data_IF_546363130469
#
_entry.id   IF_546363130469
#
_cell.length_a   1.000
_cell.length_b   1.000
_cell.length_c   1.000
_cell.angle_alpha   90.00
_cell.angle_beta   90.00
_cell.angle_gamma   90.00
#
_symmetry.space_group_name_H-M   'P 1'
#
loop_
_entity.id
_entity.type
_entity.pdbx_description
1 polymer ?
#
# COMPACT_ATOMS: atom_id res chain seq x y z
N UNK A 1 -0.93 2.65 -25.21
CA UNK A 1 -0.88 1.36 -24.61
C UNK A 1 0.17 1.15 -23.85
N UNK A 2 -0.39 0.93 -22.43
CA UNK A 2 0.51 1.00 -20.71
C UNK A 2 0.97 -0.41 -20.94
N UNK A 3 2.36 -0.15 -21.10
CA UNK A 3 3.46 -1.11 -21.15
C UNK A 3 3.75 -2.16 -19.69
N UNK A 4 3.44 -3.35 -20.23
CA UNK A 4 3.84 -5.01 -18.92
C UNK A 4 4.94 -4.66 -17.92
N UNK A 5 5.01 -3.11 -17.31
CA UNK A 5 5.75 -2.83 -15.75
C UNK A 5 4.57 -2.64 -15.22
N UNK A 6 3.37 -3.15 -14.64
CA UNK A 6 2.40 -3.09 -13.47
C UNK A 6 2.53 -3.74 -12.33
N UNK A 7 2.53 -2.27 -11.78
CA UNK A 7 2.69 -3.04 -9.88
C UNK A 7 1.31 -3.71 -9.70
N UNK A 8 1.28 -4.94 -8.77
CA UNK A 8 0.14 -5.45 -7.87
C UNK A 8 0.52 -4.87 -6.52
N UNK A 9 -0.98 -5.03 -5.91
CA UNK A 9 -1.16 -4.61 -4.75
C UNK A 9 -2.05 -5.97 -4.50
N UNK A 10 -1.88 -6.80 -3.16
CA UNK A 10 -2.02 -7.56 -2.84
C UNK A 10 -2.80 -7.63 -1.05
N UNK A 11 -3.63 -7.99 -1.17
CA UNK A 11 -4.37 -7.61 0.31
C UNK A 11 -4.94 -8.98 0.87
N UNK A 12 -4.16 -9.59 1.98
CA UNK A 12 -5.05 -10.25 2.78
C UNK A 12 -5.60 -10.01 4.23
N UNK A 13 -7.14 -10.15 4.05
CA UNK A 13 -7.74 -9.82 5.04
C UNK A 13 -8.94 -10.67 5.14
N UNK A 14 -9.33 -10.45 5.91
CA UNK A 14 -10.85 -11.89 6.39
C UNK A 14 -12.39 -10.77 5.75
N UNK A 15 -12.34 -9.83 5.95
CA UNK A 15 -13.47 -8.60 5.25
C UNK A 15 -13.06 -8.38 4.15
N UNK A 16 -12.89 -8.93 2.54
CA UNK A 16 -12.89 -8.70 1.47
C UNK A 16 -13.76 -6.86 1.27
N UNK A 17 -15.32 -7.19 1.33
CA UNK A 17 -16.01 -5.85 1.16
C UNK A 17 -16.03 -4.72 1.77
N UNK A 18 -15.55 -4.80 2.83
CA UNK A 18 -15.46 -3.34 3.66
C UNK A 18 -14.31 -2.76 3.16
N UNK A 19 -12.86 -3.66 2.55
CA UNK A 19 -11.52 -3.04 1.97
C UNK A 19 -12.25 -2.26 0.58
N UNK A 20 -12.19 -3.01 -0.59
CA UNK A 20 -13.16 -2.81 -1.82
C UNK A 20 -13.19 -1.44 -1.23
N UNK A 21 -14.85 -1.21 -0.73
CA UNK A 21 -15.25 -0.12 -0.73
C UNK A 21 -14.73 0.76 0.48
N UNK A 22 -13.84 0.66 0.82
CA UNK A 22 -12.37 1.36 1.35
C UNK A 22 -11.94 2.38 0.42
N UNK A 23 -11.27 1.40 -0.32
CA UNK A 23 -10.13 2.22 -1.82
C UNK A 23 -11.45 2.80 -2.91
N UNK A 24 -12.66 2.30 -2.91
CA UNK A 24 -13.98 3.16 -3.68
C UNK A 24 -14.62 4.17 -3.63
N UNK A 25 -14.70 4.31 -2.62
CA UNK A 25 -15.36 5.56 -1.59
C UNK A 25 -14.18 6.57 -1.63
N UNK A 26 -13.06 6.25 -2.26
CA UNK A 26 -11.77 7.52 -1.99
C UNK A 26 -11.44 7.85 -3.77
N UNK A 27 -11.56 8.75 -4.12
CA UNK A 27 -11.42 9.33 -5.66
C UNK A 27 -10.18 8.72 -6.06
N UNK A 28 -8.90 9.41 -5.23
CA UNK A 28 -7.75 9.09 -5.28
C UNK A 28 -7.47 7.79 -5.31
N UNK A 29 -7.71 7.29 -5.10
CA UNK A 29 -7.75 5.29 -4.76
C UNK A 29 -8.39 4.65 -5.75
N UNK A 30 -8.95 5.50 -6.91
CA UNK A 30 -9.89 4.77 -7.93
C UNK A 30 -8.77 4.37 -9.01
N UNK A 31 -8.06 4.81 -8.87
CA UNK A 31 -6.46 4.24 -9.85
C UNK A 31 -5.73 2.90 -8.95
N UNK A 32 -5.94 2.59 -8.00
CA UNK A 32 -4.96 1.30 -7.32
C UNK A 32 -6.01 0.24 -7.58
N UNK A 33 -7.54 0.63 -7.20
CA UNK A 33 -8.32 -0.78 -7.04
C UNK A 33 -8.18 -1.84 -8.17
N UNK A 34 -7.69 -1.09 -9.68
CA UNK A 34 -7.39 -2.25 -10.82
C UNK A 34 -6.40 -3.03 -10.75
N UNK A 35 -5.07 -3.28 -9.45
CA UNK A 35 -4.15 -3.64 -9.42
C UNK A 35 -4.61 -4.71 -8.04
N UNK A 36 -5.84 -3.92 -7.31
CA UNK A 36 -5.73 -4.52 -5.83
C UNK A 36 -6.35 -6.03 -6.27
N UNK A 37 -5.89 -7.12 -5.59
CA UNK A 37 -6.61 -8.10 -5.79
C UNK A 37 -6.22 -8.64 -3.66
N UNK A 38 -7.41 -8.93 -3.52
CA UNK A 38 -8.19 -9.23 -2.23
C UNK A 38 -8.31 -10.82 -1.58
N UNK A 39 -7.58 -11.44 -0.77
CA UNK A 39 -7.40 -12.99 -0.27
C UNK A 39 -7.98 -12.72 1.08
N UNK A 40 -8.52 -13.67 1.36
CA UNK A 40 -8.92 -14.41 2.75
C UNK A 40 -8.30 -15.34 3.22
N UNK A 41 -8.13 -16.13 2.42
CA UNK A 41 -7.25 -17.68 2.57
C UNK A 41 -5.81 -17.64 1.97
N UNK A 42 -5.05 -17.91 3.27
CA UNK A 42 -3.67 -18.26 3.11
C UNK A 42 -3.50 -18.11 1.46
N UNK A 43 -3.54 -19.88 1.54
CA UNK A 43 -3.07 -20.35 0.63
C UNK A 43 -3.09 -20.61 -0.81
N UNK A 44 -4.11 -19.75 -0.92
CA UNK A 44 -4.47 -18.69 -2.46
C UNK A 44 -3.71 -17.83 -2.16
N UNK A 45 -3.53 -16.90 -1.39
CA UNK A 45 -2.72 -15.50 -1.23
C UNK A 45 -1.55 -16.18 -1.86
N UNK A 46 -0.47 -17.23 -1.36
CA UNK A 46 0.48 -17.29 -1.77
C UNK A 46 0.83 -18.17 -2.59
N UNK A 47 -0.29 -18.74 -3.62
CA UNK A 47 -0.08 -19.34 -4.45
C UNK A 47 -0.03 -17.94 -5.59
N UNK A 48 -1.00 -17.54 -5.58
CA UNK A 48 -0.98 -16.16 -6.00
C UNK A 48 0.43 -15.61 -6.34
N UNK A 49 0.41 -14.85 -5.38
CA UNK A 49 1.90 -14.32 -5.27
C UNK A 49 2.99 -15.09 -5.95
N UNK A 50 3.32 -16.36 -5.53
CA UNK A 50 4.37 -17.31 -6.05
C UNK A 50 4.22 -17.49 -7.53
N UNK A 51 2.86 -17.51 -7.98
CA UNK A 51 2.72 -17.46 -9.37
C UNK A 51 2.82 -15.86 -10.59
N UNK A 52 3.01 -14.91 -10.06
CA UNK A 52 2.97 -14.09 -10.45
C UNK A 52 4.65 -13.93 -10.90
N UNK A 53 5.26 -12.92 -12.03
CA UNK A 53 6.17 -12.87 -13.23
C UNK A 53 6.65 -11.30 -12.52
N UNK A 54 5.77 -10.51 -12.16
CA UNK A 54 5.91 -9.11 -11.96
C UNK A 54 6.93 -9.12 -10.35
N UNK A 55 7.93 -7.74 -10.73
CA UNK A 55 9.07 -7.53 -9.24
C UNK A 55 8.23 -6.79 -8.42
N UNK A 56 7.11 -6.12 -8.37
CA UNK A 56 6.44 -5.54 -7.87
C UNK A 56 5.36 -5.12 -7.56
N UNK A 57 5.33 -6.37 -6.15
CA UNK A 57 4.49 -6.81 -5.42
C UNK A 57 4.27 -5.84 -4.09
N UNK A 58 3.20 -5.13 -3.81
CA UNK A 58 3.11 -4.32 -2.79
C UNK A 58 1.94 -5.52 -1.89
N UNK A 59 2.43 -5.51 -0.28
CA UNK A 59 1.66 -6.81 0.11
C UNK A 59 1.04 -6.26 1.42
N UNK A 60 0.06 -6.23 1.62
CA UNK A 60 -1.00 -5.81 2.55
C UNK A 60 -1.80 -6.76 3.73
N UNK A 61 -1.31 -7.18 5.02
CA UNK A 61 -1.75 -8.37 5.56
C UNK A 61 -2.24 -7.41 6.83
N UNK A 62 -3.17 -8.44 7.61
CA UNK A 62 -3.51 -7.97 9.30
C UNK A 62 -2.28 -8.74 10.19
N UNK A 63 -2.11 -8.21 11.47
CA UNK A 63 -0.98 -9.02 12.33
C UNK A 63 -1.33 -10.69 12.14
N UNK A 64 -2.15 -11.39 12.29
CA UNK A 64 -2.88 -12.37 12.59
C UNK A 64 -2.69 -13.42 11.14
N UNK A 65 -2.68 -12.83 10.08
CA UNK A 65 -2.46 -13.69 8.76
C UNK A 65 -0.63 -13.45 8.56
N UNK A 66 -0.49 -11.99 8.83
CA UNK A 66 1.28 -11.41 8.85
C UNK A 66 2.29 -12.71 9.11
N UNK A 67 2.09 -13.00 10.44
CA UNK A 67 2.64 -14.05 11.22
C UNK A 67 3.09 -15.05 10.72
N UNK A 68 1.98 -15.68 9.96
CA UNK A 68 1.51 -17.04 8.97
C UNK A 68 2.35 -16.59 7.81
N UNK A 69 2.00 -15.78 6.92
CA UNK A 69 2.64 -15.63 5.56
C UNK A 69 3.85 -14.56 5.27
N UNK A 70 4.32 -14.25 5.85
CA UNK A 70 5.64 -13.12 5.85
C UNK A 70 6.65 -13.96 5.93
N UNK A 71 6.89 -15.19 6.73
CA UNK A 71 7.93 -16.10 6.36
C UNK A 71 8.45 -16.60 5.71
N UNK A 72 6.95 -16.58 4.80
CA UNK A 72 7.10 -17.29 3.56
C UNK A 72 7.48 -16.43 2.39
N UNK A 73 7.08 -15.69 2.25
CA UNK A 73 6.95 -14.58 0.90
C UNK A 73 7.96 -13.30 1.21
N UNK A 74 8.81 -13.09 2.19
CA UNK A 74 9.70 -12.13 2.73
C UNK A 74 10.61 -12.20 1.60
N UNK A 75 11.14 -13.20 1.16
CA UNK A 75 12.67 -13.25 0.64
C UNK A 75 12.08 -12.40 -1.15
N UNK A 76 11.02 -13.26 -1.21
CA UNK A 76 10.73 -13.26 -2.68
C UNK A 76 11.44 -12.09 -3.66
N UNK A 77 11.73 -11.96 -4.54
CA UNK A 77 12.55 -10.81 -5.46
C UNK A 77 11.00 -9.80 -5.65
N UNK A 78 10.23 -10.23 -5.98
CA UNK A 78 8.82 -9.90 -6.19
C UNK A 78 8.35 -8.83 -5.26
N UNK A 79 8.77 -9.38 -3.82
CA UNK A 79 7.95 -8.45 -3.09
C UNK A 79 8.73 -6.78 -2.79
N UNK A 80 7.81 -5.88 -3.05
CA UNK A 80 8.54 -4.55 -3.53
C UNK A 80 8.30 -4.28 -1.94
N UNK A 81 7.73 -4.34 -0.96
CA UNK A 81 7.26 -3.91 0.30
C UNK A 81 6.06 -4.24 0.94
N UNK A 82 6.01 -4.45 2.29
CA UNK A 82 4.95 -5.29 2.86
C UNK A 82 4.47 -4.20 3.86
N UNK A 83 3.25 -4.22 4.23
CA UNK A 83 2.49 -3.26 5.21
C UNK A 83 1.43 -4.09 5.79
N UNK A 84 1.61 -3.98 7.88
CA UNK A 84 0.71 -4.92 8.70
C UNK A 84 -0.26 -3.80 9.04
N UNK A 85 -1.23 -4.42 9.34
CA UNK A 85 -2.41 -3.41 10.18
C UNK A 85 -2.17 -4.33 11.38
N UNK A 86 -2.04 -3.87 12.46
CA UNK A 86 -1.87 -4.52 13.93
C UNK A 86 -1.96 -3.21 15.20
N UNK A 87 -3.21 -3.60 15.96
CA UNK A 87 -3.16 -3.23 17.10
C UNK A 87 -2.44 -3.54 18.23
N UNK A 88 -1.67 -4.44 18.16
CA UNK A 88 -1.20 -5.00 19.15
C UNK A 88 0.79 -4.26 19.06
N UNK A 89 1.32 -4.19 20.10
CA UNK A 89 2.56 -3.42 20.50
C UNK A 89 3.76 -4.87 20.42
N UNK A 90 3.73 -5.27 19.30
CA UNK A 90 4.78 -6.73 19.05
C UNK A 90 5.33 -6.30 17.72
N UNK A 91 6.87 -6.64 18.00
CA UNK A 91 7.90 -6.58 17.33
C UNK A 91 8.77 -7.78 16.53
N UNK A 92 7.74 -8.84 16.48
CA UNK A 92 8.13 -9.99 15.19
C UNK A 92 8.25 -10.07 14.02
N UNK A 93 8.35 -8.77 13.45
CA UNK A 93 8.26 -8.26 12.18
C UNK A 93 9.80 -7.18 11.54
N UNK A 94 10.70 -7.07 12.60
CA UNK A 94 12.32 -6.57 12.62
C UNK A 94 12.91 -7.01 11.64
N UNK A 95 12.92 -8.45 12.45
CA UNK A 95 13.61 -9.21 11.12
C UNK A 95 13.58 -9.31 9.45
N UNK A 96 12.32 -8.54 9.01
CA UNK A 96 11.81 -8.57 7.77
C UNK A 96 12.22 -6.75 7.02
N UNK A 97 13.08 -7.46 6.69
CA UNK A 97 13.61 -5.66 5.67
C UNK A 97 12.85 -5.29 4.69
N UNK A 98 11.88 -5.94 3.74
CA UNK A 98 10.73 -5.45 3.36
C UNK A 98 9.82 -5.27 3.96
N UNK A 99 9.60 -5.33 5.24
CA UNK A 99 8.39 -4.90 6.09
C UNK A 99 8.50 -3.58 5.93
N UNK A 100 7.89 -1.83 4.93
CA UNK A 100 7.59 -0.88 5.15
C UNK A 100 7.15 -0.09 6.66
N UNK A 101 6.52 -0.82 7.26
CA UNK A 101 5.67 -0.16 8.13
C UNK A 101 4.66 -1.57 9.17
N UNK A 102 4.25 -0.66 10.05
CA UNK A 102 3.10 -1.24 11.17
C UNK A 102 2.24 -0.28 10.93
N UNK A 103 0.76 -0.16 11.06
CA UNK A 103 -0.05 0.88 11.10
C UNK A 103 -1.15 0.26 11.96
N UNK A 104 -2.02 1.36 12.69
CA UNK A 104 -3.03 1.10 13.83
C UNK A 104 -4.23 1.28 12.92
N UNK A 105 -4.29 1.92 11.97
CA UNK A 105 -5.17 2.59 11.02
C UNK A 105 -5.14 2.29 9.43
N UNK A 106 -6.19 2.04 8.92
CA UNK A 106 -6.38 1.55 8.05
C UNK A 106 -5.87 2.36 6.96
N UNK A 107 -6.18 3.97 7.41
CA UNK A 107 -6.18 5.11 6.94
C UNK A 107 -4.77 5.40 6.33
N UNK A 108 -3.83 5.36 7.93
CA UNK A 108 -2.34 5.63 7.27
C UNK A 108 -1.77 4.73 6.88
N UNK A 109 -2.21 3.72 6.65
CA UNK A 109 -1.53 2.41 5.78
C UNK A 109 -1.73 2.80 4.38
N UNK A 110 -2.88 3.13 4.08
CA UNK A 110 -3.37 3.32 2.82
C UNK A 110 -2.60 4.46 2.15
N UNK A 111 -2.43 5.48 3.33
CA UNK A 111 -1.66 6.73 2.70
C UNK A 111 -0.06 6.80 2.46
N UNK A 112 0.20 5.77 3.03
CA UNK A 112 2.03 5.16 3.04
C UNK A 112 1.77 3.88 1.61
N UNK A 113 1.02 3.33 1.70
CA UNK A 113 1.04 2.84 0.51
C UNK A 113 0.77 3.68 -0.96
N UNK A 114 -0.09 4.58 -1.15
CA UNK A 114 -0.21 5.74 -2.27
C UNK A 114 0.87 5.90 -2.34
N UNK A 115 1.87 6.75 -1.16
CA UNK A 115 3.36 7.52 -1.80
C UNK A 115 4.28 6.70 -1.77
N UNK A 116 3.87 5.04 -1.60
CA UNK A 116 5.28 4.17 -1.72
C UNK A 116 4.89 3.98 -3.40
N UNK A 117 3.93 3.29 -3.74
CA UNK A 117 3.42 3.44 -5.34
C UNK A 117 3.77 4.35 -6.20
N UNK A 118 3.34 5.58 -5.75
CA UNK A 118 3.58 6.56 -6.03
C UNK A 118 5.42 7.14 -6.65
N UNK A 119 6.27 6.83 -4.98
CA UNK A 119 7.51 6.73 -5.76
C UNK A 119 8.24 5.74 -6.36
N UNK A 120 7.62 4.67 -6.52
CA UNK A 120 8.45 3.52 -7.07
C UNK A 120 7.88 3.73 -8.70
N UNK A 121 6.78 4.45 -8.53
CA UNK A 121 5.86 4.42 -10.31
C UNK A 121 6.63 6.04 -10.80
N UNK A 122 6.84 6.56 -10.18
CA UNK A 122 7.63 8.61 -10.24
C UNK A 122 9.17 8.56 -10.59
N UNK A 123 9.33 7.15 -10.69
CA UNK A 123 10.89 6.76 -11.27
C UNK A 123 10.75 6.88 -13.04
N UNK A 124 9.27 6.18 -13.18
CA UNK A 124 8.85 6.39 -14.72
C UNK A 124 7.82 7.23 -15.06
N UNK A 125 7.14 7.82 -14.06
CA UNK A 125 5.90 8.36 -14.32
C UNK A 125 6.19 10.18 -13.67
N UNK A 126 6.95 11.20 -14.40
CA UNK A 126 7.24 11.98 -13.69
C UNK A 126 5.65 13.45 -12.98
N UNK A 127 6.12 13.69 -11.96
CA UNK A 127 5.82 14.47 -11.20
C UNK A 127 4.20 15.56 -11.52
N UNK A 128 3.92 15.47 -12.34
CA UNK A 128 2.94 16.12 -12.86
C UNK A 128 1.23 16.49 -11.85
N UNK A 129 1.10 15.22 -11.04
CA UNK A 129 0.01 14.97 -10.78
C UNK A 129 -0.02 15.61 -9.20
N UNK A 130 0.95 15.30 -8.66
CA UNK A 130 1.29 15.83 -6.99
C UNK A 130 1.44 17.20 -6.88
N UNK A 131 2.25 17.87 -8.16
CA UNK A 131 2.39 19.28 -8.03
C UNK A 131 1.07 19.79 -7.57
N UNK A 132 -0.35 19.49 -8.29
CA UNK A 132 -1.52 20.54 -7.80
C UNK A 132 -1.86 19.81 -6.72
N UNK A 133 -2.40 19.55 -5.59
CA UNK A 133 -2.81 19.18 -4.78
C UNK A 133 -1.77 19.66 -3.57
N UNK A 134 -0.51 19.40 -4.05
CA UNK A 134 0.45 19.99 -2.70
C UNK A 134 0.35 21.48 -2.86
N UNK A 135 0.64 22.19 -3.83
CA UNK A 135 0.35 23.59 -4.27
C UNK A 135 -0.93 24.04 -3.64
N UNK A 136 -2.23 23.19 -4.07
CA UNK A 136 -2.93 24.19 -3.43
C UNK A 136 -2.80 23.84 -1.62
N UNK A 137 -2.69 22.90 -1.32
CA UNK A 137 -2.72 22.51 0.46
C UNK A 137 -1.69 23.74 0.85
N UNK A 138 -0.52 23.80 0.02
CA UNK A 138 0.32 24.82 0.72
C UNK A 138 0.16 26.09 0.95
N UNK A 139 -0.39 26.87 -0.25
CA UNK A 139 -1.11 27.81 -0.45
C UNK A 139 -2.32 28.55 0.89
N UNK A 140 -3.14 27.29 1.58
CA UNK A 140 -4.13 27.31 2.31
C UNK A 140 -3.39 27.56 3.61
N UNK A 141 -2.75 26.94 3.67
CA UNK A 141 -1.72 27.02 5.07
C UNK A 141 -0.77 28.50 5.16
N UNK A 142 -0.65 28.96 4.03
CA UNK A 142 -0.06 30.37 4.19
C UNK A 142 -0.67 31.50 4.34
N UNK A 143 -1.94 31.25 3.92
CA UNK A 143 -3.06 31.64 4.71
C UNK A 143 -4.10 32.28 5.88
N UNK A 144 -3.90 31.44 6.59
CA UNK A 144 -3.68 31.23 8.24
C UNK A 144 -2.76 31.93 9.24
N UNK A 145 -2.08 32.14 8.69
CA UNK A 145 -1.17 32.56 9.63
C UNK A 145 -0.39 34.48 9.46
N UNK A 146 -1.08 34.82 8.87
CA UNK A 146 -0.69 36.14 7.98
C UNK A 146 -1.94 37.22 8.72
N UNK A 147 -1.99 37.06 9.97
CA UNK A 147 -3.01 37.89 10.61
C UNK A 147 -2.72 37.91 12.26
N UNK A 148 -1.40 38.81 12.48
CA UNK A 148 -1.30 39.46 14.14
C UNK A 148 -0.28 40.59 13.49
N UNK A 149 -1.16 41.48 12.83
CA UNK A 149 -0.75 42.94 13.75
C UNK A 149 -2.02 43.75 13.20
#
# INVERSE_FOLDING_TARGET
>A
MINSEDFIIVWLDENQDKTTDYFDTRQHLRYVIQYLRTFSDTNDCVDFITSQRTDNIFFLTSETFGKIVIPHIHELCQMASIYILSKLDDDWFQNYSKVAGVFIDKKRLVSKLVVDIAKHTHNTISISLLEKDIIKSIRDLTKEHASFM
#
